data_IF_150490823337
#
_entry.id   IF_150490823337
#
_cell.length_a   1.000
_cell.length_b   1.000
_cell.length_c   1.000
_cell.angle_alpha   90.00
_cell.angle_beta   90.00
_cell.angle_gamma   90.00
#
_symmetry.space_group_name_H-M   'P 1'
#
loop_
_entity.id
_entity.type
_entity.pdbx_description
1 polymer ?
#
# COMPACT_ATOMS: atom_id res chain seq x y z
N UNK A 1 1.03 4.23 -21.49
CA UNK A 1 -0.36 3.80 -20.87
C UNK A 1 -0.81 1.96 -20.46
N UNK A 2 -1.12 1.64 -22.05
CA UNK A 2 -1.56 0.58 -21.95
C UNK A 2 -0.61 -0.79 -21.88
N UNK A 3 0.75 -0.72 -21.83
CA UNK A 3 1.57 -1.90 -20.90
C UNK A 3 1.39 -1.50 -19.38
N UNK A 4 1.69 -0.56 -18.66
CA UNK A 4 0.93 -0.53 -17.47
C UNK A 4 -0.20 -1.10 -17.11
N UNK A 5 -0.87 -0.75 -17.32
CA UNK A 5 -2.60 -1.74 -17.55
C UNK A 5 -2.42 -3.06 -17.85
N UNK A 6 -1.62 -3.66 -18.70
CA UNK A 6 -1.31 -5.10 -18.90
C UNK A 6 -0.40 -5.30 -17.79
N UNK A 7 0.75 -4.85 -17.20
CA UNK A 7 1.63 -5.03 -16.04
C UNK A 7 0.45 -5.28 -14.55
N UNK A 8 -0.84 -4.07 -14.44
CA UNK A 8 -1.23 -4.34 -13.43
C UNK A 8 -2.29 -5.38 -13.32
N UNK A 9 -3.14 -5.70 -14.49
CA UNK A 9 -3.79 -6.66 -14.91
C UNK A 9 -3.18 -8.41 -14.21
N UNK A 10 -1.82 -8.06 -15.07
CA UNK A 10 -0.98 -9.62 -14.24
C UNK A 10 -0.18 -9.34 -12.73
N UNK A 11 -0.30 -8.46 -12.74
CA UNK A 11 -0.11 -8.21 -11.06
C UNK A 11 -1.39 -8.54 -10.37
N UNK A 12 -2.34 -8.34 -10.57
CA UNK A 12 -3.29 -8.96 -9.83
C UNK A 12 -3.66 -10.41 -9.86
N UNK A 13 -3.57 -11.15 -11.25
CA UNK A 13 -3.94 -12.67 -11.18
C UNK A 13 -3.12 -13.00 -10.67
N UNK A 14 -1.73 -12.79 -10.58
CA UNK A 14 -0.65 -13.56 -9.82
C UNK A 14 -0.59 -13.18 -8.04
N UNK A 15 -1.10 -12.61 -7.51
CA UNK A 15 -1.09 -12.28 -5.93
C UNK A 15 -2.74 -12.06 -5.92
N UNK A 16 -3.66 -12.61 -6.84
CA UNK A 16 -5.56 -12.55 -6.14
C UNK A 16 -5.60 -13.81 -6.60
N UNK A 17 -5.25 -14.95 -5.48
CA UNK A 17 -5.69 -16.27 -6.24
C UNK A 17 -7.89 -16.50 -6.89
N UNK A 18 -8.26 -15.46 -6.07
CA UNK A 18 -9.83 -15.39 -6.97
C UNK A 18 -9.82 -14.80 -8.35
N UNK A 19 -9.06 -14.27 -8.84
CA UNK A 19 -9.03 -13.32 -10.03
C UNK A 19 -8.74 -14.53 -11.28
N UNK A 20 -10.04 -14.97 -11.52
CA UNK A 20 -10.20 -16.20 -12.62
C UNK A 20 -9.87 -15.94 -14.17
N UNK A 21 -9.94 -14.96 -14.87
CA UNK A 21 -9.56 -13.87 -16.16
C UNK A 21 -9.77 -12.59 -16.00
N UNK A 22 -8.61 -11.83 -17.63
CA UNK A 22 -8.50 -10.49 -17.81
C UNK A 22 -9.95 -10.30 -17.84
N UNK A 23 -10.30 -10.45 -18.43
CA UNK A 23 -12.05 -9.73 -18.47
C UNK A 23 -13.05 -9.34 -16.98
N UNK A 24 -12.71 -10.64 -15.97
CA UNK A 24 -12.78 -10.44 -14.75
C UNK A 24 -12.34 -9.17 -13.74
N UNK A 25 -10.76 -9.13 -14.23
CA UNK A 25 -10.06 -7.93 -14.21
C UNK A 25 -10.50 -6.92 -14.66
N UNK A 26 -10.23 -6.72 -15.43
CA UNK A 26 -11.02 -5.44 -16.01
C UNK A 26 -11.79 -4.70 -15.42
N UNK A 27 -13.12 -5.62 -15.72
CA UNK A 27 -14.78 -5.20 -14.71
C UNK A 27 -15.01 -5.21 -13.43
N UNK A 28 -14.56 -5.86 -12.87
CA UNK A 28 -14.54 -6.16 -11.55
C UNK A 28 -13.38 -6.05 -10.31
N UNK A 29 -12.57 -4.97 -10.84
CA UNK A 29 -11.37 -4.71 -9.73
C UNK A 29 -11.56 -3.27 -9.36
N UNK A 30 -12.00 -2.86 -8.85
CA UNK A 30 -12.10 -1.24 -8.83
C UNK A 30 -10.44 -0.50 -8.38
N UNK A 31 -9.60 -1.53 -7.92
CA UNK A 31 -7.96 -1.07 -7.61
C UNK A 31 -7.23 -0.76 -9.16
N UNK A 32 -7.91 -1.27 -10.01
CA UNK A 32 -7.40 -1.31 -11.44
C UNK A 32 -8.05 0.06 -12.39
N UNK A 33 -9.44 0.18 -11.93
CA UNK A 33 -10.01 1.62 -12.32
C UNK A 33 -9.36 2.37 -11.68
N UNK A 34 -9.47 2.92 -10.73
CA UNK A 34 -8.68 4.06 -9.40
C UNK A 34 -7.32 3.87 -10.41
N UNK A 35 -6.22 3.17 -10.66
CA UNK A 35 -5.38 3.29 -11.31
C UNK A 35 -5.07 4.00 -12.71
N UNK A 36 -5.94 3.28 -13.33
CA UNK A 36 -6.59 3.81 -14.67
C UNK A 36 -6.72 5.45 -14.74
N UNK A 37 -7.34 6.07 -13.98
CA UNK A 37 -7.95 7.25 -13.86
C UNK A 37 -7.32 7.77 -13.00
N UNK A 38 -6.25 7.47 -11.99
CA UNK A 38 -5.20 8.20 -11.14
C UNK A 38 -4.45 8.65 -12.57
N UNK A 39 -3.75 8.03 -12.87
CA UNK A 39 -2.73 8.25 -14.83
C UNK A 39 -3.08 9.27 -15.26
N UNK A 40 -4.63 9.56 -15.60
CA UNK A 40 -5.18 10.41 -16.43
C UNK A 40 -5.18 11.80 -15.93
N UNK A 41 -5.61 11.75 -14.21
CA UNK A 41 -5.91 12.86 -13.24
C UNK A 41 -4.49 13.03 -13.12
N UNK A 42 -2.93 12.47 -12.96
CA UNK A 42 -1.99 12.66 -12.51
C UNK A 42 -1.21 13.24 -13.94
N UNK A 43 -1.54 13.05 -15.11
CA UNK A 43 -0.88 13.70 -16.27
C UNK A 43 -1.76 15.04 -16.39
N UNK A 44 -2.86 15.34 -16.13
CA UNK A 44 -3.12 16.49 -16.15
C UNK A 44 -2.63 17.72 -14.87
N UNK A 45 -2.33 16.88 -13.72
CA UNK A 45 -1.98 17.69 -13.13
C UNK A 45 -0.61 18.19 -13.34
N UNK A 46 0.59 16.92 -13.64
CA UNK A 46 1.70 17.76 -14.25
C UNK A 46 1.70 18.37 -15.17
N UNK A 47 0.48 18.49 -16.16
CA UNK A 47 0.59 19.49 -16.87
C UNK A 47 -0.09 20.38 -16.36
N UNK A 48 -0.07 21.28 -15.17
CA UNK A 48 -0.70 22.54 -14.33
C UNK A 48 -2.04 22.66 -14.68
N UNK A 49 -2.69 21.30 -15.27
CA UNK A 49 -4.34 21.38 -15.25
C UNK A 49 -4.72 21.19 -13.52
N UNK A 50 -4.61 22.28 -13.09
CA UNK A 50 -4.71 21.28 -11.37
C UNK A 50 -6.01 21.06 -10.96
N UNK A 51 -7.06 22.11 -11.63
CA UNK A 51 -8.25 21.65 -11.42
C UNK A 51 -8.72 20.49 -12.08
N UNK A 52 -8.82 19.90 -13.44
CA UNK A 52 -9.18 19.36 -14.00
C UNK A 52 -8.27 17.67 -13.61
N UNK A 53 -7.14 18.07 -12.61
CA UNK A 53 -6.71 16.92 -12.46
C UNK A 53 -7.11 15.94 -11.23
N UNK A 54 -7.87 17.72 -9.92
CA UNK A 54 -8.90 17.04 -9.31
C UNK A 54 -9.91 16.77 -9.23
N UNK A 55 -10.46 17.28 -10.53
CA UNK A 55 -11.98 16.96 -10.89
C UNK A 55 -11.71 15.29 -11.04
N UNK A 56 -11.37 14.69 -11.88
CA UNK A 56 -10.83 13.70 -12.70
C UNK A 56 -10.53 13.00 -11.11
N UNK A 57 -9.70 13.00 -10.65
CA UNK A 57 -9.54 12.12 -8.99
C UNK A 57 -10.51 12.30 -8.71
N UNK A 58 -11.88 13.05 -8.39
CA UNK A 58 -13.18 12.91 -7.60
C UNK A 58 -14.11 11.95 -8.24
N UNK A 59 -14.42 11.74 -9.52
CA UNK A 59 -14.81 11.33 -10.42
C UNK A 59 -14.19 9.65 -10.34
N UNK A 60 -12.71 9.17 -9.93
CA UNK A 60 -12.68 8.07 -9.70
C UNK A 60 -13.05 7.85 -8.19
N UNK A 61 -12.33 8.64 -7.40
CA UNK A 61 -13.32 8.46 -6.08
C UNK A 61 -15.12 7.97 -6.28
N UNK A 62 -15.65 8.60 -6.73
CA UNK A 62 -17.44 8.21 -6.74
C UNK A 62 -17.52 7.02 -7.71
N UNK A 63 -16.44 6.41 -8.68
CA UNK A 63 -16.37 5.12 -9.23
C UNK A 63 -16.59 4.02 -8.69
N UNK A 64 -15.51 4.63 -7.97
CA UNK A 64 -14.54 3.21 -7.17
C UNK A 64 -14.18 3.29 -5.74
N UNK A 65 -14.99 4.16 -5.24
CA UNK A 65 -14.56 4.48 -3.43
C UNK A 65 -13.47 4.54 -2.95
N UNK A 66 -12.57 4.90 -4.13
CA UNK A 66 -10.78 4.73 -3.81
C UNK A 66 -10.73 6.20 -4.03
N UNK A 67 -9.77 6.52 -3.29
CA UNK A 67 -9.29 8.40 -3.50
C UNK A 67 -7.79 8.61 -3.29
N UNK A 68 -7.36 8.93 -4.67
CA UNK A 68 -5.98 8.94 -4.68
C UNK A 68 -5.78 10.49 -5.68
N UNK A 69 -5.09 10.93 -4.60
CA UNK A 69 -4.69 12.84 -5.50
C UNK A 69 -4.32 12.47 -6.62
N UNK A 70 -4.29 13.54 -7.51
CA UNK A 70 -3.71 13.36 -8.25
C UNK A 70 -2.32 13.69 -8.54
N UNK A 71 -1.42 14.78 -7.38
CA UNK A 71 -0.02 14.74 -6.68
C UNK A 71 0.76 13.54 -6.39
N UNK A 72 0.01 12.86 -5.98
CA UNK A 72 0.39 11.36 -5.37
C UNK A 72 1.32 10.86 -7.05
N UNK A 73 2.70 9.92 -6.26
CA UNK A 73 2.51 9.37 -6.88
C UNK A 73 3.20 8.09 -6.86
N UNK A 74 2.24 6.83 -7.55
CA UNK A 74 2.35 5.55 -8.13
C UNK A 74 3.25 4.69 -8.67
N UNK A 75 3.84 3.71 -8.30
CA UNK A 75 4.71 3.09 -8.97
C UNK A 75 3.75 2.00 -9.86
N UNK A 76 5.09 1.03 -10.20
CA UNK A 76 4.45 -0.12 -11.17
C UNK A 76 3.64 -1.29 -10.25
N UNK A 77 2.64 -1.91 -10.74
CA UNK A 77 2.25 -3.15 -10.52
C UNK A 77 1.59 -3.33 -8.81
N UNK A 78 1.57 -1.89 -8.46
CA UNK A 78 0.37 -1.65 -7.40
C UNK A 78 -0.44 -2.58 -7.18
N UNK A 79 -0.84 -3.36 -6.41
CA UNK A 79 -2.22 -3.92 -6.10
C UNK A 79 -3.04 -3.52 -4.94
N UNK A 80 -4.23 -2.67 -5.54
CA UNK A 80 -5.91 -2.57 -4.50
C UNK A 80 -6.50 -3.03 -4.29
N UNK A 81 -6.29 -4.16 -3.50
CA UNK A 81 -7.39 -5.00 -2.95
C UNK A 81 -8.67 -4.80 -2.83
N UNK A 82 -9.44 -4.90 -2.60
CA UNK A 82 -11.36 -4.00 -2.68
C UNK A 82 -11.42 -3.64 -2.38
N UNK A 83 -10.45 -1.80 -2.23
CA UNK A 83 -9.82 -0.85 -2.07
C UNK A 83 -11.20 0.09 -1.41
N UNK A 84 -11.85 -0.28 -0.94
CA UNK A 84 -13.25 0.47 -0.69
C UNK A 84 -12.67 1.57 0.52
N UNK A 85 -12.43 3.16 0.27
CA UNK A 85 -12.17 3.98 1.71
C UNK A 85 -10.75 4.01 1.56
N UNK A 86 -10.02 3.44 0.65
CA UNK A 86 -8.42 3.54 0.18
C UNK A 86 -8.44 5.16 0.54
N UNK A 87 -7.47 5.95 0.63
CA UNK A 87 -7.34 7.37 0.91
C UNK A 87 -5.59 7.75 0.37
N UNK A 88 -5.32 7.95 -0.52
CA UNK A 88 -3.75 8.28 -0.52
C UNK A 88 -3.58 9.97 -1.29
N UNK A 89 -2.78 11.13 -0.69
CA UNK A 89 -2.79 11.88 -0.04
C UNK A 89 -1.62 12.41 -0.90
N UNK A 90 -1.76 14.08 -1.55
CA UNK A 90 -0.91 14.63 -2.29
C UNK A 90 0.46 14.45 -2.71
N UNK A 91 1.08 14.20 -1.44
CA UNK A 91 3.02 13.80 -1.44
C UNK A 91 2.90 12.37 -0.84
N UNK A 92 2.12 11.82 -1.48
CA UNK A 92 2.27 10.27 -0.97
C UNK A 92 2.86 9.46 -2.65
N UNK A 93 4.02 8.78 -1.58
CA UNK A 93 4.56 7.86 -2.97
C UNK A 93 4.68 6.26 -2.77
N UNK A 94 4.17 5.68 -3.33
CA UNK A 94 3.65 4.08 -3.68
C UNK A 94 5.18 3.65 -4.10
N UNK A 95 5.88 2.88 -4.01
CA UNK A 95 6.89 1.67 -4.53
C UNK A 95 6.49 1.05 -5.58
N UNK A 96 6.97 0.15 -5.96
CA UNK A 96 6.73 -0.81 -7.69
C UNK A 96 6.45 -1.87 -6.53
N UNK A 97 5.48 -2.71 -6.66
CA UNK A 97 4.87 -3.70 -6.00
C UNK A 97 4.22 -3.84 -4.69
N UNK A 98 3.85 -2.76 -4.39
CA UNK A 98 3.17 -2.54 -2.99
C UNK A 98 1.59 -3.04 -3.34
N UNK A 99 1.90 -3.86 -2.27
CA UNK A 99 -0.30 -4.14 -2.02
C UNK A 99 -0.77 -4.03 -0.79
N UNK A 100 -2.40 -2.68 -0.95
CA UNK A 100 -2.66 -2.06 -0.26
C UNK A 100 -4.26 -2.40 0.20
N UNK A 101 -4.14 -2.65 1.39
CA UNK A 101 -5.99 -3.10 1.23
C UNK A 101 -6.88 -2.12 1.66
N UNK A 102 -8.15 -2.81 1.41
CA UNK A 102 -9.74 -1.46 1.50
C UNK A 102 -9.32 -0.74 3.07
N UNK A 103 -9.82 0.17 2.99
CA UNK A 103 -10.13 1.66 4.07
C UNK A 103 -8.69 2.14 5.02
N UNK A 104 -7.52 1.50 3.86
CA UNK A 104 -6.13 2.11 4.16
C UNK A 104 -5.80 3.86 4.22
N UNK A 105 -5.29 4.75 4.97
CA UNK A 105 -5.23 6.18 4.81
C UNK A 105 -3.82 6.16 5.13
N UNK A 106 -3.34 6.57 3.33
CA UNK A 106 -1.61 7.37 3.41
C UNK A 106 -1.71 8.72 3.77
N UNK A 107 -1.68 9.21 4.78
CA UNK A 107 -2.22 10.67 5.39
C UNK A 107 -1.44 11.66 5.68
N UNK A 108 -1.42 13.04 5.97
CA UNK A 108 -0.98 14.00 6.41
C UNK A 108 -0.89 14.27 7.87
N UNK A 109 -0.15 14.80 8.04
CA UNK A 109 -0.07 15.39 9.88
C UNK A 109 -0.12 16.72 9.84
N UNK A 110 0.62 17.27 9.01
CA UNK A 110 1.04 18.52 8.80
C UNK A 110 -0.09 19.12 7.87
N UNK A 111 -0.07 20.62 7.95
CA UNK A 111 -1.28 21.22 7.76
C UNK A 111 -0.10 21.85 6.73
N UNK A 112 0.76 22.45 6.87
CA UNK A 112 1.92 23.77 6.38
C UNK A 112 1.84 23.29 4.75
N UNK A 113 1.42 23.82 3.88
CA UNK A 113 2.00 23.84 2.30
C UNK A 113 3.40 23.41 1.82
N UNK A 114 3.44 23.38 0.73
CA UNK A 114 4.72 22.79 0.04
C UNK A 114 5.76 21.65 0.80
N UNK A 115 5.28 20.92 1.66
CA UNK A 115 6.10 19.88 2.61
C UNK A 115 5.56 18.89 2.12
N UNK A 116 6.51 18.19 2.00
CA UNK A 116 6.35 16.62 1.71
C UNK A 116 5.60 15.96 3.32
N UNK A 117 4.32 16.00 3.43
CA UNK A 117 3.19 15.80 4.61
C UNK A 117 2.42 14.20 4.37
N UNK A 118 2.91 13.44 3.50
CA UNK A 118 2.44 11.97 3.67
C UNK A 118 3.60 11.02 3.05
N UNK A 119 3.37 9.78 3.86
CA UNK A 119 4.17 8.46 3.59
C UNK A 119 4.94 8.49 2.30
N UNK A 120 6.04 7.60 2.57
CA UNK A 120 6.49 7.57 0.86
C UNK A 120 6.56 5.71 1.30
N UNK A 121 6.02 4.85 0.69
CA UNK A 121 6.49 3.18 0.68
C UNK A 121 7.29 2.90 -0.42
N UNK A 122 8.30 2.32 0.36
CA UNK A 122 9.46 1.16 -0.69
C UNK A 122 8.81 0.20 -1.63
N UNK A 123 9.69 -0.25 -2.68
CA UNK A 123 8.82 -1.68 -3.31
C UNK A 123 8.23 -2.55 -2.22
N UNK A 124 7.74 -2.89 -2.56
CA UNK A 124 7.06 -4.29 -2.10
C UNK A 124 6.43 -4.27 -0.90
N UNK A 125 5.92 -3.08 -0.25
CA UNK A 125 5.57 -2.81 0.80
C UNK A 125 4.01 -3.58 0.74
N UNK A 126 3.50 -4.26 2.02
CA UNK A 126 1.80 -4.17 2.06
C UNK A 126 1.42 -3.98 3.34
N UNK A 127 0.88 -3.13 3.24
CA UNK A 127 -0.51 -2.38 3.82
C UNK A 127 -1.89 -3.25 4.26
N UNK A 128 -1.84 -3.34 5.17
CA UNK A 128 -3.19 -4.27 5.59
C UNK A 128 -4.34 -3.54 5.85
N UNK A 129 -5.73 -3.92 6.22
CA UNK A 129 -6.79 -3.27 5.86
C UNK A 129 -7.31 -2.70 6.67
N UNK A 130 -7.75 -1.64 6.61
CA UNK A 130 -8.08 -0.64 7.92
C UNK A 130 -6.78 0.42 7.98
N UNK A 131 -5.64 -0.25 7.80
CA UNK A 131 -4.01 0.73 8.37
C UNK A 131 -4.05 2.10 8.04
N UNK A 132 -3.73 2.78 8.90
CA UNK A 132 -3.54 4.34 9.12
C UNK A 132 -1.85 4.36 8.81
N UNK A 133 -1.36 5.07 7.92
CA UNK A 133 0.07 5.75 7.67
C UNK A 133 -0.18 7.34 7.85
N UNK A 134 0.42 7.48 8.80
CA UNK A 134 0.28 9.44 8.95
C UNK A 134 1.54 10.05 9.27
N UNK A 135 1.64 10.54 8.56
CA UNK A 135 2.87 11.47 8.55
C UNK A 135 4.17 11.68 6.89
N UNK A 136 4.98 12.26 7.16
CA UNK A 136 6.03 12.16 5.69
C UNK A 136 6.93 11.58 5.88
N UNK A 137 7.10 10.64 6.67
CA UNK A 137 8.24 9.17 6.62
C UNK A 137 8.16 8.12 5.87
N UNK A 138 9.54 7.61 5.61
CA UNK A 138 9.05 6.45 4.79
C UNK A 138 8.93 5.04 5.49
N UNK A 139 8.40 4.06 4.73
CA UNK A 139 7.90 3.05 5.35
C UNK A 139 8.77 1.90 4.30
N UNK A 140 9.94 1.14 4.39
CA UNK A 140 11.09 0.42 4.09
C UNK A 140 10.40 -0.28 2.97
N UNK A 141 11.31 -0.86 1.97
CA UNK A 141 11.21 -1.93 1.18
C UNK A 141 10.87 -3.20 1.66
N UNK A 142 9.51 -4.00 1.67
CA UNK A 142 9.43 -5.29 1.63
C UNK A 142 8.79 -4.92 3.36
N UNK A 143 8.44 -4.27 4.07
CA UNK A 143 7.72 -3.78 5.35
C UNK A 143 6.28 -4.16 4.80
N UNK A 144 6.24 -4.54 6.33
CA UNK A 144 4.57 -4.82 6.65
C UNK A 144 3.90 -4.28 7.52
N UNK A 145 2.71 -3.94 7.37
CA UNK A 145 2.07 -2.90 8.03
C UNK A 145 0.50 -3.86 8.47
N UNK A 146 0.15 -4.13 9.62
CA UNK A 146 -1.02 -4.81 10.04
C UNK A 146 -2.05 -4.48 10.14
N UNK A 147 -3.44 -4.90 9.66
CA UNK A 147 -4.59 -4.42 9.58
C UNK A 147 -4.78 -3.59 10.95
N UNK A 148 -5.40 -2.36 10.65
CA UNK A 148 -5.61 -1.53 11.74
C UNK A 148 -4.84 -0.92 12.54
N UNK A 149 -3.33 -0.75 12.14
CA UNK A 149 -2.73 -0.63 12.32
C UNK A 149 -1.91 1.24 12.56
N UNK A 150 -2.36 2.05 13.28
CA UNK A 150 -1.81 3.51 13.39
C UNK A 150 -0.46 3.80 13.28
N UNK A 151 0.44 3.81 12.34
CA UNK A 151 1.72 4.10 12.05
C UNK A 151 2.23 5.41 12.21
N UNK A 152 2.90 6.02 12.74
CA UNK A 152 3.02 7.37 13.19
C UNK A 152 5.01 7.76 13.14
N UNK A 153 5.67 6.71 13.10
CA UNK A 153 7.33 6.51 12.89
C UNK A 153 7.49 6.13 11.49
N UNK A 154 8.53 6.12 11.09
CA UNK A 154 9.28 5.44 10.07
C UNK A 154 9.19 3.74 10.38
N UNK A 155 9.52 3.20 9.51
CA UNK A 155 9.41 1.00 9.44
C UNK A 155 10.33 0.96 8.66
N UNK A 156 11.40 0.34 9.40
CA UNK A 156 12.43 -0.07 8.43
C UNK A 156 11.98 -0.90 7.69
N UNK A 157 12.93 -0.76 6.51
CA UNK A 157 12.79 -2.67 5.28
C UNK A 157 12.69 -3.77 5.94
N UNK A 158 11.71 -4.64 5.20
CA UNK A 158 11.40 -6.35 5.84
C UNK A 158 11.33 -6.23 7.35
N UNK A 159 10.93 -5.06 8.09
CA UNK A 159 9.91 -4.94 9.43
C UNK A 159 8.65 -4.90 9.13
N UNK A 160 7.54 -5.53 10.21
CA UNK A 160 6.26 -5.69 10.66
C UNK A 160 6.08 -4.39 11.53
N UNK A 161 5.23 -3.29 10.99
CA UNK A 161 4.84 -2.59 12.25
C UNK A 161 3.06 -3.25 12.42
N UNK A 162 2.55 -3.13 13.67
CA UNK A 162 1.19 -3.54 13.61
C UNK A 162 0.51 -3.14 15.59
N UNK A 163 -0.44 -2.73 15.75
CA UNK A 163 -1.32 -2.20 16.50
C UNK A 163 -1.35 -1.00 16.27
N UNK A 164 -1.87 -0.08 17.42
CA UNK A 164 -2.83 1.40 17.52
C UNK A 164 -2.17 1.85 18.94
N UNK A 165 -1.22 2.49 18.86
CA UNK A 165 0.00 3.38 18.20
C UNK A 165 1.01 2.01 17.85
N UNK A 166 1.32 2.06 16.08
CA UNK A 166 1.85 0.86 15.85
C UNK A 166 3.20 0.66 16.31
N UNK A 167 3.46 -0.93 17.26
CA UNK A 167 4.91 -1.11 17.38
C UNK A 167 5.53 -1.66 16.23
N UNK A 168 7.15 -1.48 15.60
CA UNK A 168 7.84 -1.74 14.95
C UNK A 168 8.05 -3.38 15.55
N UNK A 169 8.01 -4.64 14.88
CA UNK A 169 8.69 -5.44 15.11
C UNK A 169 9.95 -5.72 14.15
N UNK A 170 11.14 -6.00 14.76
CA UNK A 170 12.03 -6.58 13.67
C UNK A 170 12.19 -7.66 13.20
N UNK A 171 12.42 -8.14 11.94
CA UNK A 171 12.26 -9.22 11.19
C UNK A 171 13.19 -10.15 11.60
N UNK A 172 14.13 -9.50 12.50
CA UNK A 172 15.64 -10.46 12.92
C UNK A 172 15.27 -11.12 14.10
N UNK A 173 14.00 -10.65 15.19
CA UNK A 173 13.53 -11.23 16.42
C UNK A 173 12.83 -12.41 16.21
N UNK A 174 12.23 -12.11 15.14
CA UNK A 174 10.97 -13.24 15.06
C UNK A 174 11.86 -14.33 14.47
N UNK A 175 12.91 -14.58 13.56
CA UNK A 175 13.54 -15.97 13.26
C UNK A 175 14.47 -16.11 14.56
N UNK A 176 14.72 -15.36 14.88
CA UNK A 176 15.36 -15.63 16.50
C UNK A 176 15.22 -16.40 17.39
N UNK A 177 13.76 -15.77 17.53
CA UNK A 177 12.66 -16.28 18.81
C UNK A 177 12.07 -17.81 18.35
N UNK A 178 11.81 -18.03 17.05
CA UNK A 178 11.85 -19.16 16.05
C UNK A 178 12.86 -20.07 16.22
N UNK A 179 14.02 -19.93 16.06
CA UNK A 179 14.96 -20.55 16.51
C UNK A 179 15.24 -20.97 17.86
N UNK A 180 15.28 -20.19 18.53
CA UNK A 180 15.26 -20.47 19.72
C UNK A 180 14.12 -21.37 20.90
N UNK A 181 12.99 -21.31 20.21
CA UNK A 181 11.49 -21.77 20.40
C UNK A 181 11.40 -23.59 19.63
N UNK A 182 12.12 -24.13 18.51
CA UNK A 182 12.53 -24.89 17.63
C UNK A 182 13.89 -25.60 18.33
N UNK A 183 14.63 -25.19 18.78
CA UNK A 183 16.08 -25.58 19.78
C UNK A 183 15.48 -25.88 21.07
N UNK A 184 14.72 -25.58 21.44
CA UNK A 184 14.02 -26.32 22.96
C UNK A 184 13.15 -27.37 22.76
N UNK A 185 12.33 -27.49 22.14
CA UNK A 185 11.58 -28.78 21.31
C UNK A 185 12.44 -29.54 21.26
N UNK A 186 13.63 -29.54 20.39
CA UNK A 186 14.76 -30.55 19.84
C UNK A 186 15.34 -30.95 21.19
N UNK A 187 15.66 -30.24 22.21
CA UNK A 187 16.02 -30.36 23.57
C UNK A 187 14.79 -31.19 24.49
N UNK A 188 14.01 -30.93 24.35
CA UNK A 188 13.29 -31.49 24.83
C UNK A 188 12.64 -32.78 24.74
N UNK A 189 12.47 -33.13 23.13
CA UNK A 189 12.78 -34.41 22.81
C UNK A 189 13.98 -35.57 22.86
N UNK A 190 15.27 -34.81 23.14
CA UNK A 190 16.03 -35.36 24.04
C UNK A 190 16.04 -36.04 24.82
N UNK A 191 15.67 -35.42 26.01
CA UNK A 191 15.36 -35.66 27.19
C UNK A 191 14.15 -36.98 27.75
N UNK A 192 13.68 -37.56 26.40
CA UNK A 192 12.80 -38.05 26.71
C UNK A 192 12.83 -39.52 25.97
N UNK A 193 14.64 -40.12 25.99
CA UNK A 193 14.43 -41.08 24.93
C UNK A 193 16.09 -41.57 26.04
#
# INVERSE_FOLDING_TARGET
>A
MFQRLREDIASVRERDPAARSVLEVLTCYPGVHALVVHRLAHGAWESGFLWLGRFLSHLGRMLTGIEIHPGARIGRRVFIDHGMGVVIGETAEVGDDCTIYQGVTLGGTSLYRGTKRHPTLGRGVVIGAGAKVLGGFEVGDGAKVGSNAVVVKPVPAGATAVGNPARVLDGERKERDAREEKAKEMEIGRAHV
#
